data_IF_665843357117
#
_entry.id   IF_665843357117
#
_cell.length_a   1.000
_cell.length_b   1.000
_cell.length_c   1.000
_cell.angle_alpha   90.00
_cell.angle_beta   90.00
_cell.angle_gamma   90.00
#
_symmetry.space_group_name_H-M   'P 1'
#
loop_
_entity.id
_entity.type
_entity.pdbx_description
1 polymer ?
#
# COMPACT_ATOMS: atom_id res chain seq x y z
N UNK A 1 4.72 -7.69 -4.40
CA UNK A 1 3.49 -8.37 -4.25
C UNK A 1 3.35 -9.66 -4.07
N UNK A 2 3.58 -10.52 -5.50
CA UNK A 2 3.34 -11.80 -6.35
C UNK A 2 4.45 -12.03 -5.44
N UNK A 3 5.62 -11.75 -5.29
CA UNK A 3 6.98 -12.68 -4.88
C UNK A 3 6.21 -13.01 -3.18
N UNK A 4 5.89 -12.34 -3.03
CA UNK A 4 5.67 -12.13 -1.33
C UNK A 4 4.89 -12.95 -0.93
N UNK A 5 3.34 -12.55 -1.66
CA UNK A 5 1.91 -13.42 -1.75
C UNK A 5 2.29 -14.64 -2.06
N UNK A 6 3.26 -15.51 -3.20
CA UNK A 6 3.72 -16.55 -3.33
C UNK A 6 4.21 -17.50 -2.19
N UNK A 7 5.32 -16.94 -1.55
CA UNK A 7 6.02 -17.17 -0.74
C UNK A 7 5.23 -17.64 0.60
N UNK A 8 4.46 -16.61 1.04
CA UNK A 8 3.22 -16.11 2.64
C UNK A 8 2.56 -17.64 2.27
N UNK A 9 1.82 -17.63 0.91
CA UNK A 9 0.81 -19.21 0.71
C UNK A 9 1.88 -20.79 0.63
N UNK A 10 3.03 -20.61 -0.10
CA UNK A 10 4.16 -21.94 0.20
C UNK A 10 4.77 -22.00 1.69
N UNK A 11 4.44 -20.90 2.54
CA UNK A 11 4.79 -21.42 3.99
C UNK A 11 3.36 -21.79 4.57
N UNK A 12 2.49 -21.77 4.79
CA UNK A 12 1.24 -22.30 4.95
C UNK A 12 0.79 -23.85 4.10
N UNK A 13 1.27 -24.20 3.18
CA UNK A 13 1.06 -25.41 2.90
C UNK A 13 0.32 -25.44 1.45
N UNK A 14 -0.38 -23.94 1.06
CA UNK A 14 -0.90 -23.81 -0.04
C UNK A 14 0.29 -23.63 -1.87
N UNK A 15 -0.56 -24.60 -2.48
CA UNK A 15 0.71 -24.66 -3.48
C UNK A 15 0.65 -23.71 -4.65
N UNK A 16 1.55 -22.91 -4.64
CA UNK A 16 1.45 -21.79 -5.86
C UNK A 16 2.10 -22.01 -6.91
N UNK A 17 1.60 -20.95 -7.90
CA UNK A 17 2.74 -21.21 -9.45
C UNK A 17 2.94 -19.56 -9.29
N UNK A 18 4.11 -18.64 -9.75
CA UNK A 18 4.28 -17.53 -9.78
C UNK A 18 4.39 -17.38 -11.64
N UNK A 19 3.92 -17.07 -11.99
CA UNK A 19 3.91 -16.47 -13.66
C UNK A 19 4.34 -14.79 -13.63
N UNK A 20 5.36 -15.25 -14.73
CA UNK A 20 5.05 -13.19 -14.85
C UNK A 20 4.70 -12.67 -16.05
N UNK A 21 4.00 -11.58 -15.84
CA UNK A 21 3.13 -11.10 -17.08
C UNK A 21 3.68 -10.40 -18.30
N UNK A 22 4.80 -9.92 -17.75
CA UNK A 22 5.63 -9.21 -18.94
C UNK A 22 6.10 -10.61 -20.47
N UNK A 23 6.22 -11.95 -20.27
CA UNK A 23 6.26 -12.45 -21.24
C UNK A 23 4.64 -12.59 -21.92
N UNK A 24 3.65 -12.70 -21.37
CA UNK A 24 2.54 -13.25 -21.61
C UNK A 24 1.90 -11.66 -22.21
N UNK A 25 1.90 -10.40 -22.19
CA UNK A 25 1.50 -9.76 -23.11
C UNK A 25 2.92 -9.12 -24.21
N UNK A 26 3.34 -9.98 -24.29
CA UNK A 26 4.65 -9.79 -25.41
C UNK A 26 4.42 -10.63 -26.44
N UNK A 27 3.89 -12.01 -26.10
CA UNK A 27 3.78 -13.18 -26.71
C UNK A 27 2.45 -13.82 -26.29
N UNK A 28 1.16 -14.02 -27.62
CA UNK A 28 0.36 -15.18 -27.22
C UNK A 28 0.62 -16.33 -26.83
N UNK A 29 1.32 -16.76 -27.66
CA UNK A 29 1.48 -18.75 -27.59
C UNK A 29 2.17 -18.63 -25.62
N UNK A 30 2.58 -17.63 -25.02
CA UNK A 30 3.06 -17.66 -23.33
C UNK A 30 2.11 -17.94 -23.16
N UNK A 31 0.96 -17.47 -22.87
CA UNK A 31 -0.66 -17.73 -22.51
C UNK A 31 -1.04 -19.20 -22.53
N UNK A 32 -0.34 -20.09 -23.08
CA UNK A 32 -0.68 -21.30 -23.43
C UNK A 32 0.44 -22.32 -21.75
N UNK A 33 0.96 -21.36 -21.84
CA UNK A 33 1.91 -22.07 -20.37
C UNK A 33 1.31 -21.74 -19.18
N UNK A 34 0.47 -20.84 -19.60
CA UNK A 34 0.58 -20.23 -17.77
C UNK A 34 -1.07 -21.72 -16.90
N UNK A 35 -0.06 -22.07 -16.38
CA UNK A 35 -1.08 -23.52 -15.52
C UNK A 35 -2.30 -23.42 -15.33
N UNK A 36 -3.22 -24.33 -15.27
CA UNK A 36 -4.66 -24.14 -14.89
C UNK A 36 -5.17 -24.00 -13.43
N UNK A 37 -5.42 -23.55 -12.98
CA UNK A 37 -5.78 -23.21 -11.19
C UNK A 37 -7.14 -22.88 -11.10
N UNK A 38 -7.65 -23.11 -9.22
CA UNK A 38 -8.31 -23.23 -9.22
C UNK A 38 -8.83 -21.32 -8.66
N UNK A 39 -7.59 -20.85 -8.47
CA UNK A 39 -7.22 -18.66 -8.29
C UNK A 39 -6.23 -18.62 -9.12
N UNK A 40 -6.77 -17.60 -9.79
CA UNK A 40 -5.62 -16.58 -10.22
C UNK A 40 -5.41 -15.67 -9.61
N UNK A 41 -4.68 -15.25 -9.06
CA UNK A 41 -4.21 -13.87 -8.51
C UNK A 41 -3.29 -12.87 -9.14
N UNK A 42 -4.22 -11.49 -9.30
CA UNK A 42 -2.93 -10.61 -10.53
C UNK A 42 -2.31 -9.52 -9.63
N UNK A 43 -1.48 -9.64 -9.51
CA UNK A 43 -0.61 -8.57 -8.61
C UNK A 43 0.45 -7.70 -9.59
N UNK A 44 -0.15 -7.64 -11.11
CA UNK A 44 0.42 -6.48 -12.03
C UNK A 44 0.22 -4.93 -11.38
N UNK A 45 0.92 -4.35 -12.06
CA UNK A 45 0.35 -2.86 -11.76
C UNK A 45 -0.82 -2.07 -12.74
N UNK A 46 -1.34 -1.61 -11.93
CA UNK A 46 -3.10 -1.29 -12.56
C UNK A 46 -3.30 -1.04 -14.22
N UNK A 47 -2.30 -0.45 -14.61
CA UNK A 47 -2.35 0.05 -16.34
C UNK A 47 -2.21 -1.21 -16.75
N UNK A 48 -2.06 -2.25 -16.78
CA UNK A 48 -1.90 -3.67 -17.64
C UNK A 48 -2.89 -5.08 -16.75
N UNK A 49 -3.64 -4.38 -15.76
CA UNK A 49 -4.39 -5.35 -15.23
C UNK A 49 -5.34 -6.05 -16.34
N UNK A 50 -5.91 -5.14 -17.00
CA UNK A 50 -7.13 -5.45 -17.43
C UNK A 50 -6.48 -6.38 -18.79
N UNK A 51 -5.68 -5.94 -19.55
CA UNK A 51 -5.17 -6.74 -20.66
C UNK A 51 -4.32 -7.88 -19.96
N UNK A 52 -4.15 -8.14 -18.75
CA UNK A 52 -3.36 -9.34 -18.16
C UNK A 52 -4.53 -10.45 -17.87
N UNK A 53 -5.59 -10.15 -17.40
CA UNK A 53 -7.06 -10.61 -16.94
C UNK A 53 -7.84 -10.99 -18.01
N UNK A 54 -7.66 -10.08 -18.98
CA UNK A 54 -8.40 -10.97 -20.93
C UNK A 54 -7.70 -11.88 -21.59
N UNK A 55 -6.03 -11.80 -20.87
CA UNK A 55 -5.19 -13.28 -21.65
C UNK A 55 -5.58 -14.78 -21.08
N UNK A 56 -6.20 -14.46 -19.55
CA UNK A 56 -6.30 -15.92 -18.95
C UNK A 56 -8.21 -16.05 -19.49
N UNK A 57 -8.38 -17.41 -20.08
CA UNK A 57 -9.26 -17.95 -20.54
C UNK A 57 -9.86 -19.08 -19.45
N UNK A 58 -10.11 -19.19 -18.37
CA UNK A 58 -10.52 -19.83 -17.04
C UNK A 58 -11.71 -19.20 -16.54
N UNK A 59 -12.92 -19.43 -17.08
CA UNK A 59 -14.27 -18.83 -16.43
C UNK A 59 -14.96 -19.43 -15.40
N UNK A 60 -13.77 -20.23 -14.66
CA UNK A 60 -14.34 -21.30 -13.90
C UNK A 60 -14.01 -21.32 -12.42
N UNK A 61 -12.45 -20.58 -12.59
CA UNK A 61 -11.32 -20.19 -11.88
C UNK A 61 -12.16 -18.49 -11.02
N UNK A 62 -11.60 -18.77 -9.84
CA UNK A 62 -11.93 -17.58 -9.09
C UNK A 62 -10.68 -16.12 -9.50
N UNK A 63 -10.59 -15.36 -10.02
CA UNK A 63 -9.68 -14.36 -10.14
C UNK A 63 -10.06 -13.07 -9.42
N UNK A 64 -8.55 -12.91 -8.96
CA UNK A 64 -9.13 -11.81 -7.62
C UNK A 64 -7.36 -10.97 -7.91
N UNK A 65 -7.98 -9.62 -7.89
CA UNK A 65 -6.79 -8.89 -8.15
C UNK A 65 -6.50 -8.39 -6.50
N UNK A 66 -5.14 -7.29 -6.94
CA UNK A 66 -4.51 -7.15 -5.26
C UNK A 66 -4.72 -5.35 -5.47
N UNK A 67 -5.05 -5.08 -6.34
CA UNK A 67 -4.99 -3.29 -6.58
C UNK A 67 -6.03 -2.46 -5.59
N UNK A 68 -5.28 -1.55 -4.85
CA UNK A 68 -6.22 -0.60 -3.68
C UNK A 68 -7.12 0.38 -4.54
N UNK A 69 -7.08 0.73 -5.66
CA UNK A 69 -7.82 1.73 -6.78
C UNK A 69 -8.72 0.92 -8.06
N UNK A 70 -8.18 -0.34 -8.38
CA UNK A 70 -8.99 -1.11 -9.59
C UNK A 70 -10.50 -1.58 -8.86
N UNK A 71 -11.29 -1.69 -9.71
CA UNK A 71 -12.51 -1.71 -9.43
C UNK A 71 -12.80 -3.16 -9.93
N UNK A 72 -13.84 -4.05 -9.08
CA UNK A 72 -13.89 -5.29 -9.35
C UNK A 72 -14.50 -5.56 -10.75
N UNK A 73 -15.19 -4.53 -11.41
CA UNK A 73 -15.42 -4.45 -12.59
C UNK A 73 -14.38 -4.82 -14.11
N UNK A 74 -12.97 -4.82 -13.79
CA UNK A 74 -12.05 -4.94 -14.64
C UNK A 74 -12.46 -6.44 -14.84
N UNK A 75 -13.11 -6.94 -14.40
CA UNK A 75 -13.36 -8.57 -15.09
C UNK A 75 -14.22 -8.86 -16.24
N UNK A 76 -15.04 -8.04 -16.40
CA UNK A 76 -16.18 -8.22 -17.19
C UNK A 76 -17.32 -9.54 -16.85
N UNK A 77 -18.06 -9.66 -17.50
CA UNK A 77 -19.10 -10.51 -17.37
C UNK A 77 -18.51 -12.06 -18.08
N UNK A 78 -17.03 -12.14 -18.41
CA UNK A 78 -16.43 -13.19 -19.05
C UNK A 78 -15.80 -14.05 -17.82
N UNK A 79 -15.72 -13.41 -16.94
CA UNK A 79 -15.32 -13.90 -15.81
C UNK A 79 -16.44 -13.44 -14.31
N UNK A 80 -16.91 -14.86 -14.50
CA UNK A 80 -18.27 -14.75 -13.01
C UNK A 80 -17.93 -14.97 -11.91
N UNK A 81 -16.53 -15.90 -11.66
CA UNK A 81 -15.88 -15.51 -10.25
C UNK A 81 -15.18 -14.91 -10.19
N UNK A 82 -15.02 -13.64 -9.55
CA UNK A 82 -14.30 -12.54 -9.06
C UNK A 82 -14.39 -11.87 -7.89
N UNK A 83 -13.44 -11.25 -7.80
CA UNK A 83 -13.11 -10.48 -6.53
C UNK A 83 -11.58 -9.77 -5.87
N UNK A 84 -11.50 -9.28 -5.06
CA UNK A 84 -10.34 -8.24 -4.62
C UNK A 84 -10.26 -8.97 -3.99
N UNK A 85 -8.70 -9.17 -3.39
CA UNK A 85 -8.02 -9.46 -2.11
C UNK A 85 -6.80 -8.78 -1.68
N UNK A 86 -7.15 -7.33 -1.38
CA UNK A 86 -6.10 -6.60 -0.85
C UNK A 86 -5.83 -6.11 0.09
N UNK A 87 -4.50 -7.08 0.41
CA UNK A 87 -3.36 -7.06 2.03
C UNK A 87 -2.79 -5.46 1.90
N UNK A 88 -2.97 -4.70 3.11
CA UNK A 88 -3.20 -3.30 3.51
C UNK A 88 -1.58 -2.81 4.01
N UNK A 89 -0.25 -3.65 3.01
CA UNK A 89 1.31 -3.49 3.51
C UNK A 89 2.13 -2.64 2.23
N UNK A 90 3.14 -2.06 2.44
CA UNK A 90 4.29 -1.94 1.86
C UNK A 90 4.94 -3.08 1.66
N UNK A 91 5.43 -3.52 0.28
CA UNK A 91 6.12 -4.53 0.04
C UNK A 91 7.13 -4.07 -0.69
N UNK A 92 8.36 -5.13 -0.38
CA UNK A 92 9.78 -4.68 -1.31
C UNK A 92 9.71 -6.07 -1.95
N UNK A 93 10.76 -5.80 -2.77
CA UNK A 93 11.46 -7.19 -3.24
C UNK A 93 12.16 -7.81 -2.85
N UNK A 94 13.12 -7.43 -2.18
CA UNK A 94 14.50 -7.47 -1.55
C UNK A 94 13.94 -8.32 0.02
N UNK A 95 12.57 -7.96 0.78
CA UNK A 95 12.73 -8.41 1.93
C UNK A 95 11.67 -9.09 1.55
N UNK A 96 10.81 -10.50 2.07
CA UNK A 96 9.83 -11.27 2.25
C UNK A 96 9.53 -11.11 3.44
N UNK A 97 7.87 -11.36 3.41
CA UNK A 97 7.37 -11.19 4.86
C UNK A 97 6.87 -12.54 4.97
N UNK A 98 7.37 -13.16 5.89
CA UNK A 98 7.16 -14.65 6.92
C UNK A 98 5.92 -14.29 7.56
N UNK A 99 5.79 -13.51 8.56
CA UNK A 99 4.67 -13.36 8.99
C UNK A 99 3.62 -12.17 8.75
N UNK A 100 2.41 -12.78 8.16
CA UNK A 100 1.34 -12.48 7.77
C UNK A 100 -0.02 -11.62 9.03
N UNK A 101 0.63 -12.21 10.10
CA UNK A 101 -0.95 -12.17 10.84
C UNK A 101 -1.17 -11.20 11.31
N UNK A 102 -0.47 -9.99 11.27
CA UNK A 102 -0.85 -8.39 11.69
C UNK A 102 -0.90 -7.85 10.24
N UNK A 103 -1.09 -8.20 9.40
CA UNK A 103 -1.20 -7.65 7.91
C UNK A 103 -3.13 -7.15 7.42
N UNK A 104 -3.35 -6.38 7.05
CA UNK A 104 -4.90 -6.29 7.50
C UNK A 104 -5.42 -6.87 5.94
N UNK A 105 -6.04 -7.53 5.53
CA UNK A 105 -7.16 -7.88 4.25
C UNK A 105 -8.00 -7.12 4.18
N UNK A 106 -8.30 -6.36 3.14
CA UNK A 106 -9.86 -6.07 2.75
C UNK A 106 -9.87 -6.42 1.27
N UNK A 107 -11.50 -6.84 1.65
CA UNK A 107 -11.94 -7.80 0.18
C UNK A 107 -12.96 -7.76 -0.11
N UNK A 108 -13.27 -8.24 -1.50
CA UNK A 108 -14.49 -7.50 -2.13
C UNK A 108 -15.17 -8.91 -2.88
N UNK A 109 -16.27 -9.29 -3.14
CA UNK A 109 -16.79 -10.56 -4.14
C UNK A 109 -17.61 -10.09 -5.14
N UNK A 110 -17.90 -10.70 -6.08
CA UNK A 110 -19.07 -10.64 -6.93
C UNK A 110 -20.04 -11.33 -6.32
N UNK A 111 -19.95 -12.08 -5.85
CA UNK A 111 -21.66 -13.07 -5.20
C UNK A 111 -20.70 -13.09 -3.48
N UNK A 112 -22.16 -13.96 -3.29
CA UNK A 112 -21.69 -14.84 -1.55
C UNK A 112 -20.84 -16.10 -1.62
N UNK A 113 -20.73 -16.45 -3.12
CA UNK A 113 -19.27 -17.81 -3.07
C UNK A 113 -18.24 -17.22 -2.83
N UNK A 114 -17.88 -15.77 -4.15
CA UNK A 114 -16.25 -15.29 -3.85
C UNK A 114 -16.35 -14.87 -2.71
N UNK A 115 -17.28 -14.07 -2.23
CA UNK A 115 -16.86 -13.56 -0.87
C UNK A 115 -16.45 -14.54 0.45
N UNK A 116 -17.23 -15.99 -0.01
CA UNK A 116 -16.95 -17.10 1.13
C UNK A 116 -15.74 -17.56 0.99
N UNK A 117 -15.37 -17.77 -0.70
CA UNK A 117 -13.84 -18.27 -0.78
C UNK A 117 -12.92 -17.25 -0.71
N UNK A 118 -12.93 -16.03 -1.00
CA UNK A 118 -11.73 -15.22 -0.65
C UNK A 118 -11.70 -15.10 0.97
N UNK A 119 -12.70 -15.13 1.45
CA UNK A 119 -12.52 -14.91 3.00
C UNK A 119 -11.74 -15.96 3.64
N UNK A 120 -11.80 -17.44 2.95
CA UNK A 120 -11.26 -18.54 3.92
C UNK A 120 -10.12 -18.74 2.74
N UNK A 121 -9.51 -18.01 2.04
CA UNK A 121 -8.34 -17.50 1.24
C UNK A 121 -7.60 -16.48 2.34
N UNK A 122 -8.21 -15.70 2.52
CA UNK A 122 -7.51 -14.52 3.26
C UNK A 122 -7.05 -15.25 4.94
N UNK A 123 -7.87 -16.12 5.35
CA UNK A 123 -7.76 -16.44 6.82
C UNK A 123 -6.06 -17.36 6.67
N UNK A 124 -6.09 -18.00 5.49
CA UNK A 124 -4.74 -18.94 5.65
C UNK A 124 -3.23 -17.95 6.17
N UNK A 125 -3.42 -16.54 5.69
CA UNK A 125 -2.33 -15.73 6.52
C UNK A 125 -2.93 -14.74 7.30
N UNK A 126 -3.85 -14.39 7.49
CA UNK A 126 -4.46 -13.31 8.39
C UNK A 126 -5.51 -13.34 8.83
N UNK A 127 -5.85 -12.99 10.46
CA UNK A 127 -7.04 -12.44 11.14
C UNK A 127 -7.50 -11.64 10.82
N UNK A 128 -6.94 -10.74 10.19
CA UNK A 128 -7.15 -9.14 9.92
C UNK A 128 -8.07 -8.98 8.89
N UNK A 129 -9.20 -9.34 8.81
CA UNK A 129 -9.73 -9.48 7.69
C UNK A 129 -11.12 -8.89 7.58
N UNK A 130 -11.55 -7.65 6.35
CA UNK A 130 -12.45 -7.03 6.57
C UNK A 130 -12.85 -6.66 4.94
N UNK A 131 -14.37 -7.35 4.76
CA UNK A 131 -15.22 -7.06 3.93
C UNK A 131 -15.19 -5.66 3.92
N UNK A 132 -15.03 -4.97 2.17
CA UNK A 132 -14.86 -3.57 1.87
C UNK A 132 -14.85 -3.03 0.53
N UNK A 133 -16.01 -2.12 0.79
CA UNK A 133 -16.63 -1.79 -1.06
C UNK A 133 -15.23 -0.94 -1.44
N UNK A 134 -15.47 -0.67 -3.06
CA UNK A 134 -14.28 0.02 -3.80
C UNK A 134 -14.19 1.47 -3.16
N UNK A 135 -15.52 1.83 -3.02
CA UNK A 135 -15.42 3.17 -2.54
C UNK A 135 -14.11 3.45 -1.35
N UNK A 136 -14.72 2.55 -0.36
CA UNK A 136 -13.91 2.50 0.97
C UNK A 136 -11.89 1.97 0.95
N UNK A 137 -12.28 1.07 -0.35
CA UNK A 137 -11.08 0.57 -0.45
C UNK A 137 -10.19 2.01 -0.86
N UNK A 138 -10.75 2.63 -1.85
CA UNK A 138 -9.89 3.71 -2.70
C UNK A 138 -9.72 4.69 -1.62
N UNK A 139 -10.39 5.25 -0.59
CA UNK A 139 -10.43 6.24 0.38
C UNK A 139 -8.94 5.35 1.08
N UNK A 140 -8.96 4.23 1.38
CA UNK A 140 -8.12 3.69 2.48
C UNK A 140 -7.13 3.69 1.94
N UNK A 141 -7.15 3.24 0.14
CA UNK A 141 -5.44 3.27 -0.31
C UNK A 141 -4.82 4.62 -0.47
N UNK A 142 -5.94 5.71 -0.74
CA UNK A 142 -4.99 7.07 -0.08
C UNK A 142 -4.64 7.73 0.90
N UNK A 143 -5.68 7.08 2.10
CA UNK A 143 -5.03 7.14 3.49
C UNK A 143 -3.31 6.62 3.42
N UNK A 144 -3.52 5.23 3.07
CA UNK A 144 -2.39 4.52 2.72
C UNK A 144 -0.87 5.43 2.41
N UNK A 145 -0.86 6.24 1.36
CA UNK A 145 -0.26 6.89 0.75
C UNK A 145 0.16 8.12 1.39
N UNK A 146 -1.17 8.92 2.35
CA UNK A 146 0.00 9.70 3.45
C UNK A 146 0.61 8.99 4.09
N UNK A 147 -0.03 7.88 4.80
CA UNK A 147 0.17 7.21 6.38
C UNK A 147 1.75 6.03 5.99
N UNK A 148 2.19 5.86 4.32
CA UNK A 148 3.54 5.32 4.29
C UNK A 148 4.37 6.02 3.21
N UNK A 149 3.82 6.33 1.87
CA UNK A 149 4.60 7.32 1.20
C UNK A 149 5.04 8.08 1.14
N UNK A 150 4.11 9.31 1.58
CA UNK A 150 4.56 10.64 2.06
C UNK A 150 5.65 10.85 3.47
N UNK A 151 5.39 9.72 4.31
CA UNK A 151 5.82 9.51 5.42
C UNK A 151 7.60 9.26 5.08
N UNK A 152 7.64 8.15 4.33
CA UNK A 152 8.60 7.98 3.64
C UNK A 152 9.23 9.00 2.72
N UNK A 153 8.80 9.88 2.05
CA UNK A 153 9.29 11.05 1.64
C UNK A 153 9.68 12.30 2.65
N UNK A 154 9.00 12.35 3.69
CA UNK A 154 9.87 13.20 4.59
C UNK A 154 10.76 12.55 5.38
N UNK A 155 10.74 11.40 5.58
CA UNK A 155 12.14 10.74 5.69
C UNK A 155 13.74 11.13 4.91
N UNK A 156 13.10 11.02 3.64
CA UNK A 156 14.45 11.14 2.53
C UNK A 156 14.56 12.88 2.66
N UNK A 157 13.85 13.77 2.75
CA UNK A 157 13.78 15.14 2.92
C UNK A 157 14.83 15.57 4.30
N UNK A 158 14.41 14.67 5.43
CA UNK A 158 15.21 14.87 6.29
C UNK A 158 16.53 14.97 6.25
N UNK A 159 17.00 13.58 5.49
CA UNK A 159 18.11 13.08 5.18
C UNK A 159 18.58 14.18 4.61
N UNK A 160 18.08 14.83 3.42
CA UNK A 160 18.46 15.50 2.61
C UNK A 160 19.10 17.31 3.45
N UNK A 161 18.35 17.73 4.27
CA UNK A 161 18.68 18.65 4.79
C UNK A 161 20.09 18.40 5.80
N UNK A 162 20.31 17.09 6.24
CA UNK A 162 21.40 16.88 6.96
C UNK A 162 22.59 16.93 6.12
N UNK A 163 22.77 16.89 4.91
CA UNK A 163 23.97 17.22 4.26
C UNK A 163 24.58 18.28 4.44
N UNK A 164 26.01 17.52 4.48
CA UNK A 164 27.10 19.10 4.55
C UNK A 164 27.33 19.02 6.08
N UNK A 165 26.48 18.58 6.90
CA UNK A 165 26.92 18.31 8.63
C UNK A 165 27.07 17.13 9.39
N UNK A 166 27.82 17.19 10.14
CA UNK A 166 28.41 16.07 11.17
C UNK A 166 27.82 15.46 11.44
N UNK A 167 25.78 14.82 11.09
CA UNK A 167 24.97 14.60 12.19
C UNK A 167 24.37 13.26 11.15
N UNK A 168 24.61 11.90 11.37
CA UNK A 168 24.31 10.99 10.49
C UNK A 168 22.46 10.90 10.83
N UNK A 169 22.22 10.15 9.69
CA UNK A 169 21.02 10.12 9.75
C UNK A 169 20.37 9.20 10.71
N UNK A 170 21.11 8.26 11.29
CA UNK A 170 21.12 8.01 12.39
C UNK A 170 20.18 8.03 13.38
N UNK A 171 20.80 9.41 14.01
CA UNK A 171 19.97 10.29 14.96
C UNK A 171 19.00 10.61 14.98
N UNK A 172 18.34 10.34 14.03
CA UNK A 172 16.43 10.59 13.82
C UNK A 172 15.81 9.71 13.88
N UNK A 173 16.00 8.11 13.84
CA UNK A 173 15.90 6.96 13.99
C UNK A 173 14.95 6.90 15.36
N UNK A 174 15.64 7.51 16.57
CA UNK A 174 14.79 7.52 17.58
C UNK A 174 13.33 8.45 17.52
N UNK A 175 13.50 9.51 16.96
CA UNK A 175 12.57 10.19 16.64
C UNK A 175 11.49 9.96 15.81
N UNK A 176 11.78 9.14 14.66
CA UNK A 176 11.05 8.72 13.71
C UNK A 176 10.53 7.47 14.59
N UNK A 177 10.21 6.42 15.28
CA UNK A 177 9.80 5.32 16.26
C UNK A 177 9.21 6.05 16.83
N UNK A 178 9.47 7.35 18.32
CA UNK A 178 8.41 8.07 18.62
C UNK A 178 7.15 8.47 18.53
N UNK A 179 7.03 8.89 16.92
CA UNK A 179 6.21 9.61 16.04
C UNK A 179 5.30 9.21 15.87
N UNK A 180 5.59 7.55 15.37
CA UNK A 180 5.00 6.33 15.14
C UNK A 180 4.20 6.11 16.34
N UNK A 181 5.11 5.74 17.43
CA UNK A 181 4.62 5.13 18.68
C UNK A 181 3.30 5.97 19.61
N UNK A 182 3.60 6.93 19.42
CA UNK A 182 2.57 8.00 19.57
C UNK A 182 0.72 8.08 19.40
N UNK A 183 1.12 7.54 17.80
CA UNK A 183 -0.08 7.20 17.11
C UNK A 183 -1.07 5.77 17.53
N UNK A 184 -0.48 5.50 18.45
CA UNK A 184 -1.16 4.09 19.00
C UNK A 184 -1.58 4.03 20.00
N UNK A 185 -1.32 5.69 20.75
CA UNK A 185 -2.00 5.85 22.09
C UNK A 185 -2.47 7.05 21.96
N UNK A 186 -2.52 7.88 21.13
CA UNK A 186 -3.14 9.36 21.03
C UNK A 186 -3.76 9.09 19.73
N UNK A 187 -4.71 10.12 19.66
CA UNK A 187 -5.29 9.98 18.58
C UNK A 187 -4.05 11.51 18.01
N UNK A 188 -4.13 11.17 16.17
CA UNK A 188 -3.26 11.70 15.42
C UNK A 188 -3.21 13.81 15.68
N UNK A 189 -4.05 14.12 15.63
CA UNK A 189 -4.73 15.43 16.15
C UNK A 189 -3.86 15.58 17.65
N UNK A 190 -3.64 14.94 18.32
CA UNK A 190 -3.44 15.00 20.12
C UNK A 190 -1.95 14.87 20.07
N UNK A 191 -1.56 14.15 19.30
CA UNK A 191 -0.26 13.69 19.01
C UNK A 191 0.79 14.59 18.73
N UNK A 192 0.24 15.67 17.73
CA UNK A 192 1.05 16.45 16.90
C UNK A 192 1.79 17.63 18.20
N UNK A 193 3.19 18.10 17.20
CA UNK A 193 3.98 18.70 18.50
C UNK A 193 4.40 19.70 17.35
N UNK A 194 5.53 20.59 17.61
CA UNK A 194 6.24 21.45 16.75
C UNK A 194 6.30 22.99 16.56
N UNK A 195 7.23 23.97 15.93
CA UNK A 195 6.81 25.05 16.22
C UNK A 195 5.33 25.71 15.05
N UNK A 196 4.86 25.10 13.96
CA UNK A 196 3.31 25.47 13.52
C UNK A 196 1.96 24.96 14.83
N UNK A 197 2.12 23.83 15.31
CA UNK A 197 1.34 23.75 16.11
C UNK A 197 1.26 25.04 17.61
N UNK A 198 2.38 25.47 17.84
CA UNK A 198 2.52 26.92 18.71
C UNK A 198 2.34 28.05 18.48
N UNK A 199 2.35 28.18 16.77
CA UNK A 199 2.16 29.05 15.83
C UNK A 199 3.62 30.73 16.36
N UNK A 200 4.63 29.24 16.70
CA UNK A 200 5.97 29.96 16.54
C UNK A 200 6.31 30.53 14.91
N UNK A 201 5.67 31.75 15.13
CA UNK A 201 6.39 32.50 13.63
C UNK A 201 8.04 32.88 13.52
N UNK A 202 8.12 32.56 15.00
CA UNK A 202 10.09 33.40 14.20
C UNK A 202 10.59 32.00 14.32
N UNK A 203 10.67 30.75 14.35
CA UNK A 203 11.34 29.76 14.12
C UNK A 203 11.13 29.20 12.86
N UNK A 204 9.36 29.48 12.48
CA UNK A 204 9.07 28.86 11.10
C UNK A 204 10.02 29.53 10.09
N UNK A 205 10.03 31.25 10.23
CA UNK A 205 10.65 31.69 9.56
C UNK A 205 12.29 31.83 9.65
N UNK A 206 13.05 31.32 10.57
CA UNK A 206 14.47 31.01 10.69
C UNK A 206 14.64 29.85 9.80
N UNK A 207 13.29 28.46 9.57
CA UNK A 207 13.91 27.60 9.33
C UNK A 207 13.19 27.54 7.73
N UNK A 208 12.21 28.42 6.82
CA UNK A 208 12.63 28.68 5.62
C UNK A 208 13.40 29.65 5.24
N UNK A 209 14.37 30.10 5.57
CA UNK A 209 15.90 30.64 5.55
C UNK A 209 16.68 29.38 5.16
N UNK A 210 16.49 28.52 6.23
CA UNK A 210 17.54 27.31 6.18
C UNK A 210 17.63 26.55 4.93
N UNK A 211 16.07 26.53 4.48
CA UNK A 211 15.82 25.73 3.39
C UNK A 211 15.50 26.52 2.12
N UNK A 212 15.68 28.06 2.42
CA UNK A 212 15.53 28.90 1.10
C UNK A 212 16.18 28.18 -0.14
N UNK A 213 17.60 27.80 -0.22
CA UNK A 213 18.25 27.30 -1.46
C UNK A 213 17.94 25.59 -1.76
N UNK A 214 16.82 24.93 -1.33
CA UNK A 214 16.40 23.51 -1.38
C UNK A 214 14.63 23.68 -1.83
N UNK A 215 14.47 23.03 -2.85
CA UNK A 215 12.83 22.71 -3.31
C UNK A 215 11.90 22.08 -2.34
N UNK A 216 12.24 22.23 -0.89
CA UNK A 216 11.55 21.72 -0.24
C UNK A 216 11.01 23.12 1.01
N UNK A 217 11.62 24.44 0.86
CA UNK A 217 10.76 25.60 1.68
C UNK A 217 9.47 25.84 1.20
N UNK A 218 9.17 25.40 -0.17
CA UNK A 218 7.41 25.43 -0.50
C UNK A 218 6.56 23.78 0.27
N UNK A 219 7.33 23.54 0.46
CA UNK A 219 6.98 21.48 1.13
C UNK A 219 6.71 22.02 2.51
N UNK A 220 7.97 22.60 3.37
CA UNK A 220 7.36 22.94 4.24
C UNK A 220 6.58 24.07 4.83
N UNK A 221 6.23 25.17 3.83
CA UNK A 221 5.42 26.39 4.14
C UNK A 221 4.02 25.42 4.19
N UNK A 222 3.67 24.64 3.27
CA UNK A 222 1.98 24.14 2.46
C UNK A 222 2.17 22.78 4.09
N UNK A 223 2.93 22.01 4.47
CA UNK A 223 2.79 21.95 5.77
C UNK A 223 2.61 22.38 7.26
N UNK A 224 3.04 23.33 7.23
CA UNK A 224 2.79 23.95 8.75
C UNK A 224 1.66 25.32 8.05
N UNK A 225 1.00 25.74 7.50
CA UNK A 225 -0.15 25.72 7.34
C UNK A 225 -1.25 25.20 7.46
N UNK A 226 -1.00 23.97 6.66
CA UNK A 226 -2.32 23.19 7.14
C UNK A 226 -2.20 22.52 9.03
N UNK A 227 -1.05 22.29 9.69
CA UNK A 227 -1.24 22.25 10.83
C UNK A 227 -1.70 23.58 11.46
N UNK A 228 -0.79 24.67 11.71
CA UNK A 228 -1.46 25.74 12.06
C UNK A 228 -3.24 25.94 11.65
N UNK A 229 -4.11 25.70 10.76
CA UNK A 229 -4.88 25.53 10.29
C UNK A 229 -5.85 24.53 11.41
N UNK A 230 -5.09 23.07 11.33
CA UNK A 230 -5.71 22.25 12.18
C UNK A 230 -5.95 22.74 13.64
N UNK A 231 -5.24 23.25 14.11
CA UNK A 231 -5.29 23.82 15.72
C UNK A 231 -5.34 25.15 15.70
N UNK A 232 -5.71 26.41 14.74
CA UNK A 232 -5.97 27.60 15.19
C UNK A 232 -7.39 27.26 15.55
N UNK A 233 -8.12 27.61 16.68
CA UNK A 233 -9.19 27.89 17.46
C UNK A 233 -9.85 29.35 17.43
#
# INVERSE_FOLDING_TARGET
MGTNLHHAFELKGVHTELVHARPLTADPEAVRTVPLADIYIYTVVDKVLAEVVSLIDAPKALHLHTSGSMPITVFGADKPHAGVLYFFQSFSREVLIDDWSTIPCFFEGKNIDDVAAIYSLAQTLTSRIYECSQHDRERLHVAGVFANNYTNLMYRIAAEVLRGTQIPFEALLPLIDQTALKVHSLAPKDAQTGPAKRGDQAVMQHHMEILAATPYREVYQALAALIEKAHSH
#
